data_IF_112848921762
#
_entry.id   IF_112848921762
#
_cell.length_a   1.000
_cell.length_b   1.000
_cell.length_c   1.000
_cell.angle_alpha   90.00
_cell.angle_beta   90.00
_cell.angle_gamma   90.00
#
_symmetry.space_group_name_H-M   'P 1'
#
loop_
_entity.id
_entity.type
_entity.pdbx_description
1 polymer ?
#
# COMPACT_ATOMS: atom_id res chain seq x y z
N UNK A 1 18.74 -19.99 -15.28
CA UNK A 1 19.21 -19.29 -13.72
C UNK A 1 19.50 -20.27 -12.83
N UNK A 2 20.48 -20.78 -12.58
CA UNK A 2 20.63 -22.10 -11.51
C UNK A 2 19.60 -21.59 -10.04
N UNK A 3 18.70 -22.33 -9.67
CA UNK A 3 18.48 -21.67 -8.20
C UNK A 3 19.30 -22.05 -7.44
N UNK A 4 19.96 -21.05 -6.67
CA UNK A 4 21.20 -21.18 -5.88
C UNK A 4 20.19 -21.75 -4.50
N UNK A 5 20.82 -22.56 -4.32
CA UNK A 5 20.13 -23.65 -2.95
C UNK A 5 20.90 -23.28 -1.71
N UNK A 6 20.74 -21.48 -1.52
CA UNK A 6 21.11 -20.76 -0.62
C UNK A 6 20.07 -21.16 1.01
N UNK A 7 20.30 -22.25 1.90
CA UNK A 7 19.86 -22.31 2.81
C UNK A 7 19.56 -20.44 3.78
N UNK A 8 18.91 -19.77 3.75
CA UNK A 8 18.77 -18.71 4.33
C UNK A 8 17.74 -18.79 5.72
N UNK A 9 17.93 -18.38 6.83
CA UNK A 9 17.45 -18.31 8.01
C UNK A 9 16.54 -17.19 8.04
N UNK A 10 15.49 -17.00 8.28
CA UNK A 10 14.56 -15.86 8.19
C UNK A 10 13.79 -16.19 9.45
N UNK A 11 13.98 -14.74 9.88
CA UNK A 11 12.70 -14.16 11.08
C UNK A 11 11.17 -13.56 10.39
N UNK A 12 10.01 -14.59 10.60
CA UNK A 12 9.13 -13.85 10.25
C UNK A 12 8.01 -13.36 10.89
N UNK A 13 7.77 -12.13 11.10
CA UNK A 13 7.11 -11.22 12.32
C UNK A 13 5.81 -11.20 12.14
N UNK A 14 4.93 -11.85 12.78
CA UNK A 14 3.30 -11.74 12.73
C UNK A 14 2.74 -11.03 13.75
N UNK A 15 2.00 -10.08 12.89
CA UNK A 15 1.24 -9.02 14.15
C UNK A 15 -0.16 -9.57 14.58
N UNK A 16 -0.60 -10.65 13.91
CA UNK A 16 -1.74 -11.49 14.17
C UNK A 16 -1.78 -13.15 14.19
N UNK A 17 -2.87 -13.80 14.02
CA UNK A 17 -2.84 -15.11 14.18
C UNK A 17 -2.77 -15.75 12.78
N UNK A 18 -3.70 -15.12 11.82
CA UNK A 18 -3.82 -15.25 11.08
C UNK A 18 -2.33 -14.78 9.93
N UNK A 19 -1.42 -14.22 10.55
CA UNK A 19 -0.17 -13.64 9.52
C UNK A 19 0.35 -15.02 10.16
N UNK A 20 0.47 -15.29 11.69
CA UNK A 20 1.09 -16.73 11.66
C UNK A 20 0.60 -17.64 11.36
N UNK A 21 -0.09 -18.09 10.99
CA UNK A 21 -0.38 -19.78 9.93
C UNK A 21 0.17 -19.20 8.91
N UNK A 22 -0.22 -17.89 8.14
CA UNK A 22 0.03 -18.24 7.12
C UNK A 22 1.72 -18.00 6.87
N UNK A 23 2.87 -17.13 7.39
CA UNK A 23 4.27 -17.75 7.32
C UNK A 23 4.28 -18.34 7.65
N UNK A 24 4.15 -19.29 8.84
CA UNK A 24 4.45 -20.80 9.07
C UNK A 24 4.41 -21.64 8.01
N UNK A 25 2.73 -21.79 7.31
CA UNK A 25 2.82 -22.68 6.01
C UNK A 25 3.99 -22.10 4.89
N UNK A 26 4.14 -20.95 4.74
CA UNK A 26 5.07 -20.37 3.86
C UNK A 26 6.23 -20.99 4.40
N UNK A 27 6.91 -20.68 5.37
CA UNK A 27 8.10 -20.93 5.75
C UNK A 27 8.17 -22.42 5.24
N UNK A 28 7.60 -23.63 5.33
CA UNK A 28 7.32 -24.58 5.37
C UNK A 28 7.49 -24.97 3.69
N UNK A 29 6.93 -24.56 3.34
CA UNK A 29 6.59 -24.61 2.06
C UNK A 29 7.84 -24.42 0.99
N UNK A 30 8.15 -23.47 1.24
CA UNK A 30 9.49 -22.54 0.86
C UNK A 30 10.95 -23.64 1.40
N UNK A 31 10.96 -23.81 2.16
CA UNK A 31 11.82 -24.76 3.01
C UNK A 31 12.74 -24.08 2.92
N UNK A 32 13.00 -23.28 4.23
CA UNK A 32 13.93 -21.85 4.43
C UNK A 32 14.29 -22.24 6.02
N UNK A 33 14.84 -22.03 6.58
CA UNK A 33 15.57 -22.12 7.87
C UNK A 33 14.52 -20.62 8.57
N UNK A 34 14.48 -20.97 9.45
CA UNK A 34 13.53 -19.75 10.69
C UNK A 34 12.97 -19.86 11.39
N UNK A 35 12.08 -19.38 12.03
CA UNK A 35 11.39 -19.14 13.14
C UNK A 35 9.82 -17.84 12.72
N UNK A 36 8.79 -18.18 13.13
CA UNK A 36 8.00 -17.51 13.43
C UNK A 36 7.49 -16.86 14.57
N UNK A 37 7.39 -15.36 15.07
CA UNK A 37 7.42 -14.97 16.15
C UNK A 37 6.05 -14.09 15.92
N UNK A 38 5.29 -14.19 16.95
CA UNK A 38 3.96 -13.90 17.14
C UNK A 38 4.03 -12.08 17.86
N UNK A 39 3.90 -11.15 17.67
CA UNK A 39 4.17 -9.54 18.26
C UNK A 39 3.38 -10.11 19.71
N UNK A 40 2.15 -10.37 19.59
CA UNK A 40 1.14 -10.80 20.94
C UNK A 40 1.37 -11.97 21.83
N UNK A 41 2.06 -12.85 21.35
CA UNK A 41 2.99 -13.86 21.80
C UNK A 41 4.41 -13.96 21.67
N UNK A 42 5.27 -13.11 22.26
CA UNK A 42 6.66 -13.29 21.87
C UNK A 42 7.41 -14.32 22.52
N UNK A 43 7.11 -14.56 23.50
CA UNK A 43 7.52 -15.67 24.13
C UNK A 43 8.71 -15.31 25.20
N UNK A 44 9.87 -15.78 25.68
CA UNK A 44 10.89 -15.17 26.98
C UNK A 44 11.80 -14.18 26.28
N UNK A 45 12.47 -13.75 27.15
CA UNK A 45 13.50 -12.91 26.63
C UNK A 45 14.03 -11.64 27.76
N UNK A 46 15.30 -10.94 27.80
CA UNK A 46 15.74 -10.01 28.22
C UNK A 46 15.04 -8.79 29.08
N UNK A 47 13.97 -8.52 29.16
CA UNK A 47 12.83 -7.25 29.14
C UNK A 47 13.49 -6.04 29.60
N UNK A 48 14.73 -6.32 30.65
CA UNK A 48 15.36 -4.91 31.02
C UNK A 48 16.26 -4.27 29.90
N UNK A 49 16.81 -5.37 29.32
CA UNK A 49 17.66 -4.68 28.09
C UNK A 49 16.82 -4.13 27.39
N UNK A 50 15.74 -4.85 26.42
CA UNK A 50 14.81 -4.33 25.41
C UNK A 50 14.46 -2.57 26.41
N UNK A 51 13.63 -2.88 27.49
CA UNK A 51 13.45 -1.34 28.39
C UNK A 51 14.48 -0.55 28.31
N UNK A 52 15.87 -0.47 28.33
CA UNK A 52 16.81 0.09 28.23
C UNK A 52 17.04 0.64 27.03
N UNK A 53 16.86 -0.54 25.93
CA UNK A 53 16.80 0.21 24.98
C UNK A 53 16.22 1.17 23.97
N UNK A 54 14.83 0.86 24.40
CA UNK A 54 13.71 1.25 24.14
C UNK A 54 14.07 3.07 24.88
N UNK A 55 14.26 3.11 26.22
CA UNK A 55 14.26 4.57 26.86
C UNK A 55 15.73 5.52 26.23
N UNK A 56 16.70 4.23 26.38
CA UNK A 56 17.88 5.43 25.00
C UNK A 56 17.07 6.08 24.07
N UNK A 57 16.34 5.39 23.16
CA UNK A 57 15.54 6.02 22.29
C UNK A 57 14.37 6.61 22.18
N UNK A 58 14.12 7.35 23.11
CA UNK A 58 13.03 8.04 23.43
C UNK A 58 12.87 9.55 22.56
N UNK A 59 13.87 9.72 22.03
CA UNK A 59 13.62 10.63 20.48
C UNK A 59 13.04 9.82 19.49
N UNK A 60 13.19 8.92 19.15
CA UNK A 60 11.94 8.10 18.22
C UNK A 60 10.97 8.19 17.96
N UNK A 61 10.12 7.83 19.59
CA UNK A 61 8.65 7.30 20.11
C UNK A 61 7.97 8.21 19.13
N UNK A 62 7.71 9.12 18.76
CA UNK A 62 7.10 9.82 18.03
C UNK A 62 6.80 9.43 16.46
N UNK A 63 7.83 9.60 16.20
CA UNK A 63 7.84 8.65 14.93
C UNK A 63 7.56 7.02 14.38
N UNK A 64 7.58 5.87 16.00
CA UNK A 64 7.48 4.44 15.52
C UNK A 64 5.75 5.01 16.40
N UNK A 65 5.08 5.72 17.07
CA UNK A 65 4.14 5.58 17.55
C UNK A 65 3.13 6.37 16.98
N UNK A 66 3.23 7.66 15.39
CA UNK A 66 2.70 8.19 14.69
C UNK A 66 1.16 7.49 14.38
N UNK A 67 1.75 6.53 12.94
CA UNK A 67 0.63 5.80 12.88
C UNK A 67 -0.39 5.19 13.74
N UNK A 68 -0.10 4.40 14.72
CA UNK A 68 -0.94 4.25 15.79
C UNK A 68 -1.97 5.66 16.77
N UNK A 69 -0.84 6.57 16.78
CA UNK A 69 -1.37 7.79 17.56
C UNK A 69 -2.46 8.45 16.39
N UNK A 70 -2.63 8.61 15.93
CA UNK A 70 -3.14 9.48 14.48
C UNK A 70 -4.35 8.61 14.30
N UNK A 71 -4.18 7.36 13.89
CA UNK A 71 -5.19 6.28 13.63
C UNK A 71 -6.74 6.38 14.79
N UNK A 72 -5.58 6.10 16.04
CA UNK A 72 -6.13 6.55 17.43
C UNK A 72 -7.41 7.87 17.14
N UNK A 73 -6.86 8.88 16.88
CA UNK A 73 -7.47 10.24 17.09
C UNK A 73 -8.58 10.14 16.17
N UNK A 74 -8.25 9.79 14.97
CA UNK A 74 -9.33 9.68 14.09
C UNK A 74 -10.35 8.62 14.46
N UNK A 75 -10.31 7.96 15.00
CA UNK A 75 -11.36 6.75 15.44
C UNK A 75 -11.76 7.41 17.23
N UNK A 76 -11.34 7.99 17.57
CA UNK A 76 -11.99 9.34 18.56
C UNK A 76 -10.80 8.15 20.43
N UNK A 77 -9.73 7.50 19.81
CA UNK A 77 -9.39 6.85 20.59
C UNK A 77 -8.53 8.07 21.43
N UNK A 78 -7.72 7.09 22.79
CA UNK A 78 -6.32 7.51 23.48
C UNK A 78 -5.52 7.67 22.91
N UNK A 79 -4.53 8.93 23.08
CA UNK A 79 -3.74 9.58 22.50
C UNK A 79 -2.27 10.26 23.39
N UNK A 80 -2.65 10.32 24.55
CA UNK A 80 -2.14 11.17 25.99
C UNK A 80 -0.81 10.74 25.89
N UNK A 81 0.32 11.21 26.28
CA UNK A 81 1.51 10.53 26.84
C UNK A 81 1.24 9.13 27.76
N UNK A 82 0.72 9.09 28.37
CA UNK A 82 0.71 8.02 29.30
C UNK A 82 -0.26 6.70 28.75
N UNK A 83 -0.82 6.92 27.79
CA UNK A 83 -1.17 6.24 26.47
C UNK A 83 -0.20 5.77 25.49
N UNK A 84 0.97 6.64 25.35
CA UNK A 84 2.16 6.34 24.41
C UNK A 84 3.03 5.48 25.24
N UNK A 85 3.31 5.53 26.70
CA UNK A 85 4.43 5.03 27.92
C UNK A 85 3.58 3.83 27.41
N UNK A 86 2.81 3.51 27.76
CA UNK A 86 2.13 2.28 28.02
C UNK A 86 2.34 1.13 26.33
N UNK A 87 1.91 1.94 24.93
CA UNK A 87 2.47 1.46 24.00
C UNK A 87 3.98 0.92 24.16
N UNK A 88 4.52 1.94 24.63
CA UNK A 88 6.27 1.33 24.60
C UNK A 88 6.40 0.30 25.53
N UNK A 89 6.06 0.45 26.84
CA UNK A 89 6.11 -1.05 27.33
C UNK A 89 5.23 -1.93 26.92
N UNK A 90 4.50 -2.40 26.43
CA UNK A 90 3.57 -3.26 25.04
C UNK A 90 4.79 -3.79 24.61
N UNK A 91 5.49 -2.96 23.59
CA UNK A 91 6.36 -3.39 23.12
C UNK A 91 7.96 -4.10 23.56
N UNK A 92 8.28 -3.49 24.60
CA UNK A 92 9.47 -4.43 25.29
C UNK A 92 9.78 -6.06 25.33
N UNK A 93 8.41 -6.69 25.43
CA UNK A 93 8.26 -8.42 24.81
C UNK A 93 8.40 -8.56 23.98
N UNK A 94 8.19 -8.04 22.59
CA UNK A 94 8.20 -8.47 21.57
C UNK A 94 9.83 -8.08 20.87
N UNK A 95 10.09 -6.65 21.42
CA UNK A 95 11.92 -6.55 20.96
C UNK A 95 12.76 -7.33 22.12
N UNK A 96 12.29 -7.64 23.35
CA UNK A 96 13.03 -9.02 23.66
C UNK A 96 13.37 -9.88 23.15
N UNK A 97 12.12 -10.41 22.76
CA UNK A 97 12.60 -11.96 21.84
C UNK A 97 12.73 -11.48 20.20
N UNK A 98 13.08 -10.70 19.87
CA UNK A 98 13.69 -10.05 18.49
C UNK A 98 15.08 -9.89 19.15
N UNK A 99 15.80 -9.26 19.96
CA UNK A 99 16.78 -9.61 20.64
C UNK A 99 17.25 -10.65 20.54
N UNK A 100 16.75 -11.56 21.19
CA UNK A 100 17.44 -12.75 21.87
C UNK A 100 17.39 -13.69 20.48
N UNK A 101 16.68 -13.89 19.12
CA UNK A 101 16.81 -14.42 18.35
C UNK A 101 18.01 -13.79 17.37
N UNK A 102 17.77 -12.88 16.82
CA UNK A 102 19.03 -12.12 16.66
C UNK A 102 20.61 -12.27 17.04
N UNK A 103 20.49 -12.30 18.51
CA UNK A 103 22.28 -12.63 18.83
C UNK A 103 22.33 -14.36 19.07
N UNK A 104 21.23 -15.46 18.96
CA UNK A 104 21.03 -16.71 18.78
C UNK A 104 21.34 -16.90 17.50
N UNK A 105 21.04 -16.73 16.58
CA UNK A 105 20.46 -17.34 15.29
C UNK A 105 21.50 -16.49 14.27
N UNK A 106 21.64 -14.93 14.13
CA UNK A 106 21.67 -14.07 13.10
C UNK A 106 20.81 -13.95 12.03
N UNK A 107 19.61 -13.76 12.07
CA UNK A 107 19.05 -13.85 11.15
C UNK A 107 19.62 -13.27 9.34
N UNK A 108 19.21 -13.54 8.46
CA UNK A 108 19.35 -13.36 7.21
C UNK A 108 18.65 -12.00 7.27
N UNK A 109 17.14 -12.23 7.12
CA UNK A 109 16.08 -11.28 7.08
C UNK A 109 15.01 -11.33 7.92
N UNK A 110 14.26 -10.38 7.88
CA UNK A 110 13.20 -10.26 8.98
C UNK A 110 11.72 -9.94 7.84
N UNK A 111 10.80 -10.81 7.82
CA UNK A 111 10.06 -10.76 6.84
C UNK A 111 8.58 -10.08 7.62
N UNK A 112 7.90 -9.41 7.27
CA UNK A 112 6.69 -8.69 8.20
C UNK A 112 5.71 -8.28 7.10
N UNK A 113 4.51 -8.21 7.32
CA UNK A 113 3.29 -7.50 6.35
C UNK A 113 2.93 -5.74 6.99
N UNK A 114 3.09 -5.46 5.34
CA UNK A 114 3.44 -3.58 5.53
C UNK A 114 4.34 -3.57 6.85
N UNK A 115 4.46 -2.65 7.81
CA UNK A 115 5.67 -2.06 8.29
C UNK A 115 4.94 -1.00 9.36
N UNK A 116 4.33 -0.69 9.10
CA UNK A 116 3.62 0.92 9.73
C UNK A 116 2.99 0.70 11.27
N UNK A 117 2.99 -0.36 11.23
CA UNK A 117 2.59 -0.65 12.99
C UNK A 117 3.72 -0.62 13.97
N UNK A 118 3.36 0.00 15.66
CA UNK A 118 4.43 0.33 15.98
C UNK A 118 5.58 -0.64 17.09
N UNK A 119 4.78 -1.44 16.53
CA UNK A 119 5.71 -2.82 17.22
C UNK A 119 6.36 -3.21 15.98
N UNK A 120 6.63 -3.07 14.88
CA UNK A 120 7.39 -3.40 13.37
C UNK A 120 8.38 -2.37 13.44
N UNK A 121 8.03 -0.51 13.49
CA UNK A 121 8.70 -0.06 13.60
C UNK A 121 9.53 0.30 14.86
N UNK A 122 9.38 -0.38 15.91
CA UNK A 122 10.27 -0.21 16.90
C UNK A 122 11.34 -1.53 16.82
N UNK A 123 11.15 -2.95 15.96
CA UNK A 123 11.50 -3.78 15.58
C UNK A 123 12.43 -3.49 14.16
N UNK A 124 11.79 -2.63 13.73
CA UNK A 124 13.01 -2.49 12.43
C UNK A 124 14.09 -1.22 12.40
N UNK A 125 13.53 -0.63 13.40
CA UNK A 125 14.55 -0.04 14.42
C UNK A 125 15.91 -0.68 14.87
N UNK A 126 15.13 -1.91 15.26
CA UNK A 126 16.41 -2.74 16.55
C UNK A 126 17.17 -3.56 15.48
N UNK A 127 17.21 -3.97 14.22
CA UNK A 127 17.35 -5.25 13.06
C UNK A 127 17.91 -4.12 12.31
N UNK A 128 18.08 -2.90 12.07
CA UNK A 128 18.56 -2.55 10.96
C UNK A 128 19.99 -2.10 11.44
N UNK A 129 20.08 -1.51 13.28
CA UNK A 129 21.21 -1.68 13.99
C UNK A 129 22.18 -2.35 14.02
N UNK A 130 21.80 -4.21 13.50
CA UNK A 130 21.98 -4.77 13.90
C UNK A 130 22.53 -5.53 12.20
N UNK A 131 22.44 -4.49 11.39
CA UNK A 131 22.69 -5.54 9.42
C UNK A 131 21.81 -6.57 8.84
N UNK A 132 20.57 -6.49 9.47
CA UNK A 132 19.27 -7.43 9.49
C UNK A 132 18.37 -6.81 8.13
N UNK A 133 18.44 -7.61 7.05
CA UNK A 133 17.68 -6.93 5.99
C UNK A 133 15.93 -7.01 6.25
N UNK A 134 15.19 -5.71 6.54
CA UNK A 134 14.00 -6.11 6.41
C UNK A 134 13.19 -6.57 4.81
N UNK A 135 12.61 -7.29 5.13
CA UNK A 135 11.70 -7.81 3.67
C UNK A 135 10.17 -7.29 4.04
N UNK A 136 9.75 -6.33 3.15
CA UNK A 136 8.45 -5.97 3.45
C UNK A 136 7.53 -6.37 2.14
N UNK A 137 6.55 -7.09 2.77
CA UNK A 137 4.98 -7.79 2.65
C UNK A 137 3.95 -7.03 1.89
N UNK A 138 2.97 -6.77 1.33
CA UNK A 138 1.80 -6.63 1.04
C UNK A 138 0.76 -7.37 0.00
N UNK A 139 -0.25 -6.81 0.15
CA UNK A 139 -1.24 -7.50 -0.67
C UNK A 139 -0.64 -6.46 -2.19
N UNK A 140 -0.42 -7.15 -3.48
CA UNK A 140 -0.21 -6.76 -4.47
C UNK A 140 -0.87 -5.75 -5.12
N UNK A 141 -0.61 -5.33 -5.92
CA UNK A 141 -1.31 -4.00 -6.90
C UNK A 141 -1.89 -4.83 -7.96
N UNK A 142 -1.62 -5.86 -8.15
CA UNK A 142 -2.63 -7.10 -9.92
C UNK A 142 -3.04 -7.67 -8.95
N UNK A 143 -4.36 -8.22 -9.93
CA UNK A 143 -5.24 -9.98 -8.68
C UNK A 143 -4.03 -10.41 -8.43
N UNK A 144 -4.67 -10.98 -7.45
CA UNK A 144 -4.07 -12.70 -6.48
C UNK A 144 -2.71 -12.31 -6.71
N UNK A 145 -2.16 -11.31 -6.46
CA UNK A 145 -0.60 -11.06 -6.18
C UNK A 145 -0.45 -10.76 -4.69
N UNK A 146 1.16 -11.25 -4.46
CA UNK A 146 1.97 -10.16 -3.18
C UNK A 146 2.48 -9.65 -4.04
N UNK A 147 3.44 -8.19 -3.13
CA UNK A 147 4.35 -7.74 -3.37
C UNK A 147 5.36 -8.19 -2.15
N UNK A 148 6.82 -8.17 -2.75
CA UNK A 148 7.93 -8.18 -1.25
C UNK A 148 8.95 -7.29 -1.87
N UNK A 149 9.13 -6.74 -1.03
CA UNK A 149 10.75 -5.80 -1.09
C UNK A 149 11.29 -5.48 -0.03
N UNK A 150 12.46 -4.94 0.07
CA UNK A 150 13.88 -4.93 0.58
C UNK A 150 13.58 -3.25 1.16
N UNK A 151 12.77 -2.41 0.46
CA UNK A 151 13.47 -1.26 0.99
C UNK A 151 11.57 -0.89 1.79
N UNK A 152 10.54 -0.96 1.92
CA UNK A 152 9.76 -0.83 1.98
C UNK A 152 8.24 -1.18 0.89
N UNK A 153 7.04 -1.03 1.61
CA UNK A 153 5.72 -1.03 0.37
C UNK A 153 5.03 -0.04 -0.03
N UNK A 154 4.16 -0.02 -0.53
CA UNK A 154 3.12 0.98 -1.90
C UNK A 154 4.62 2.38 -1.68
N UNK A 155 4.44 3.29 -1.21
CA UNK A 155 5.26 4.59 -1.97
C UNK A 155 6.79 4.44 -1.30
N UNK A 156 6.72 3.67 -0.49
CA UNK A 156 8.36 3.31 0.39
C UNK A 156 9.05 1.98 -0.24
N UNK A 157 8.61 1.68 -0.98
CA UNK A 157 8.91 0.19 -2.52
C UNK A 157 10.04 0.83 -3.29
N UNK A 158 10.88 -0.27 -3.40
CA UNK A 158 11.88 0.12 -4.41
C UNK A 158 11.31 0.32 -5.53
N UNK A 159 10.35 -0.02 -6.11
CA UNK A 159 9.36 0.64 -7.42
C UNK A 159 10.50 1.38 -8.50
N UNK A 160 11.09 1.20 -9.42
CA UNK A 160 12.05 2.66 -10.52
C UNK A 160 10.77 3.80 -10.82
N UNK A 161 11.40 4.92 -10.57
CA UNK A 161 10.37 5.70 -10.74
C UNK A 161 10.83 7.01 -11.94
N UNK A 162 11.73 5.85 -12.83
CA UNK A 162 12.15 7.15 -14.04
C UNK A 162 11.61 5.84 -15.49
N UNK A 163 10.57 6.46 -16.40
CA UNK A 163 10.43 5.88 -17.23
C UNK A 163 10.87 5.06 -18.00
N UNK A 164 12.11 5.92 -18.29
CA UNK A 164 13.10 5.47 -19.42
C UNK A 164 13.75 3.59 -19.16
N UNK A 165 13.74 3.51 -17.55
CA UNK A 165 13.37 1.92 -16.86
C UNK A 165 12.65 1.10 -18.02
N UNK A 166 11.45 1.51 -17.74
CA UNK A 166 10.22 0.94 -18.34
C UNK A 166 10.11 0.31 -19.82
N UNK A 167 10.85 1.89 -20.58
CA UNK A 167 10.84 1.35 -21.76
C UNK A 167 11.75 0.90 -22.67
N UNK A 168 13.11 0.53 -21.81
CA UNK A 168 14.20 -0.16 -22.09
C UNK A 168 13.56 -1.90 -21.42
N UNK A 169 12.76 -2.18 -20.76
CA UNK A 169 12.28 -3.52 -20.17
C UNK A 169 11.47 -4.25 -21.59
N UNK A 170 11.84 -5.39 -21.74
CA UNK A 170 11.81 -5.82 -22.82
C UNK A 170 10.56 -7.41 -22.30
N UNK A 171 9.29 -7.65 -22.36
CA UNK A 171 8.08 -8.29 -21.84
C UNK A 171 8.93 -9.63 -22.30
N UNK A 172 8.57 -10.69 -21.49
CA UNK A 172 8.37 -12.39 -22.00
C UNK A 172 7.48 -12.84 -22.47
N UNK A 173 6.30 -12.07 -21.75
CA UNK A 173 4.92 -12.43 -22.65
C UNK A 173 3.60 -10.86 -22.38
N UNK A 174 3.02 -11.45 -23.41
CA UNK A 174 2.28 -10.47 -23.63
C UNK A 174 1.23 -9.76 -22.14
N UNK A 175 0.92 -9.05 -21.57
CA UNK A 175 0.72 -8.65 -20.45
C UNK A 175 -1.30 -8.51 -20.53
N UNK A 176 -1.39 -9.75 -20.18
CA UNK A 176 -3.21 -10.23 -19.78
C UNK A 176 -3.30 -9.11 -18.77
N UNK A 177 -4.07 -7.89 -19.43
CA UNK A 177 -4.82 -6.45 -18.98
C UNK A 177 -6.53 -6.92 -18.70
N UNK A 178 -6.57 -7.46 -18.71
CA UNK A 178 -8.19 -8.38 -18.31
C UNK A 178 -7.98 -8.47 -16.84
N UNK A 179 -8.45 -7.15 -16.50
CA UNK A 179 -8.74 -6.82 -15.05
C UNK A 179 -10.12 -8.40 -14.79
N UNK A 180 -9.81 -9.18 -13.56
CA UNK A 180 -10.77 -10.08 -13.20
C UNK A 180 -12.04 -9.28 -12.46
N UNK A 181 -13.02 -9.26 -12.26
CA UNK A 181 -13.86 -8.92 -12.29
C UNK A 181 -14.12 -8.65 -10.72
N UNK A 182 -13.77 -8.36 -9.94
CA UNK A 182 -14.52 -8.43 -8.59
C UNK A 182 -15.74 -9.06 -8.57
N UNK A 183 -16.44 -9.70 -7.83
CA UNK A 183 -17.81 -9.35 -7.77
C UNK A 183 -18.39 -8.04 -6.75
N UNK A 184 -18.72 -7.33 -7.18
CA UNK A 184 -19.48 -6.25 -6.87
C UNK A 184 -20.22 -6.54 -5.22
N UNK A 185 -19.66 -6.46 -4.29
CA UNK A 185 -20.40 -5.82 -2.76
C UNK A 185 -21.98 -5.76 -3.36
N UNK A 186 -23.03 -6.05 -2.24
CA UNK A 186 -24.11 -5.84 -2.50
C UNK A 186 -24.37 -4.77 -2.36
N UNK A 187 -24.60 -3.81 -3.49
CA UNK A 187 -25.05 -2.13 -3.92
C UNK A 187 -25.89 -1.86 -2.93
N UNK A 188 -25.70 -0.36 -1.84
CA UNK A 188 -26.54 -0.14 -1.00
C UNK A 188 -27.01 1.27 -2.14
N UNK A 189 -28.69 1.20 -2.27
CA UNK A 189 -29.58 1.73 -3.03
C UNK A 189 -29.23 1.31 -4.57
N UNK A 190 -30.06 2.45 -5.44
CA UNK A 190 -30.11 2.37 -6.73
C UNK A 190 -28.97 3.11 -7.22
N UNK A 191 -28.15 2.52 -8.48
CA UNK A 191 -27.66 3.33 -9.84
C UNK A 191 -27.96 4.61 -9.72
N UNK A 192 -27.13 5.53 -10.14
CA UNK A 192 -27.34 6.51 -10.70
C UNK A 192 -26.96 6.67 -12.51
N UNK A 193 -27.98 7.81 -13.29
CA UNK A 193 -27.34 7.67 -14.61
C UNK A 193 -26.07 8.38 -14.58
N UNK A 194 -25.23 8.23 -15.41
CA UNK A 194 -23.56 8.76 -15.65
C UNK A 194 -23.94 10.01 -16.54
N UNK A 195 -23.31 11.08 -16.19
CA UNK A 195 -23.21 12.07 -17.30
C UNK A 195 -21.93 11.55 -18.67
N UNK A 196 -22.17 12.11 -19.40
CA UNK A 196 -21.85 11.81 -20.75
C UNK A 196 -19.46 11.65 -20.51
N UNK A 197 -19.47 13.20 -19.89
CA UNK A 197 -18.07 13.10 -19.52
C UNK A 197 -17.70 13.59 -17.85
N UNK A 198 -16.57 12.38 -17.64
CA UNK A 198 -16.92 12.51 -16.33
C UNK A 198 -15.08 12.29 -15.75
N UNK A 199 -15.06 13.04 -14.58
CA UNK A 199 -13.72 12.43 -13.77
C UNK A 199 -14.23 11.49 -12.93
N UNK A 200 -13.31 9.76 -12.68
CA UNK A 200 -14.09 9.75 -11.48
C UNK A 200 -13.38 9.61 -10.59
N UNK A 201 -13.61 9.85 -8.84
CA UNK A 201 -12.68 9.59 -7.71
C UNK A 201 -13.53 9.04 -6.46
N UNK A 202 -12.83 7.74 -6.88
CA UNK A 202 -12.95 6.77 -5.58
C UNK A 202 -12.58 7.02 -4.75
N UNK A 203 -13.23 7.35 -3.41
CA UNK A 203 -12.84 7.78 -1.95
C UNK A 203 -12.29 6.26 -1.48
N UNK A 204 -11.25 6.63 -0.64
CA UNK A 204 -10.35 5.44 0.12
C UNK A 204 -10.96 5.20 1.74
N UNK A 205 -10.06 4.23 2.44
CA UNK A 205 -10.54 4.48 3.96
C UNK A 205 -9.76 4.98 4.55
N UNK A 206 -10.56 5.92 4.86
CA UNK A 206 -10.07 7.65 5.92
C UNK A 206 -8.82 6.95 6.72
N UNK A 207 -8.79 5.71 7.09
CA UNK A 207 -7.61 6.22 8.36
C UNK A 207 -6.62 4.65 8.11
N UNK A 208 -6.58 4.52 6.25
CA UNK A 208 -5.96 3.70 5.95
C UNK A 208 -4.21 4.57 6.12
N UNK A 209 -3.19 3.74 6.08
CA UNK A 209 -2.03 3.57 6.32
C UNK A 209 -1.22 4.57 5.15
N UNK A 210 -1.84 4.78 3.77
CA UNK A 210 -1.50 5.38 2.62
C UNK A 210 -2.01 6.80 2.89
N UNK A 211 -3.57 6.37 3.70
CA UNK A 211 -3.89 8.45 3.74
C UNK A 211 -2.68 9.27 4.66
N UNK A 212 -3.14 8.66 5.91
CA UNK A 212 -1.84 8.58 6.88
C UNK A 212 -0.64 9.23 6.95
N UNK A 213 0.11 8.57 6.12
CA UNK A 213 1.24 8.53 5.91
C UNK A 213 2.25 9.04 4.08
N UNK A 214 0.76 8.66 3.67
CA UNK A 214 1.33 9.08 2.32
C UNK A 214 0.61 10.18 1.53
N UNK A 215 -0.22 10.60 1.85
CA UNK A 215 -1.01 12.26 1.32
C UNK A 215 -0.64 13.19 2.51
N UNK A 216 0.15 14.25 1.56
CA UNK A 216 0.94 15.56 2.38
C UNK A 216 -0.40 16.32 2.36
N UNK A 217 -1.21 16.63 1.00
CA UNK A 217 -2.35 18.01 1.23
C UNK A 217 -3.98 17.34 1.59
N UNK A 218 -3.80 16.18 1.13
CA UNK A 218 -5.25 15.71 1.13
C UNK A 218 -5.22 14.69 2.09
N UNK A 219 -5.77 15.06 3.45
CA UNK A 219 -5.59 14.24 4.56
C UNK A 219 -6.54 13.59 5.53
N UNK A 220 -7.85 13.46 4.65
CA UNK A 220 -9.13 13.15 4.78
C UNK A 220 -10.07 13.14 3.52
N UNK A 221 -10.97 12.15 3.41
CA UNK A 221 -11.95 11.81 2.14
C UNK A 221 -12.47 13.44 2.14
N UNK A 222 -13.14 14.27 3.07
CA UNK A 222 -13.41 15.74 3.27
C UNK A 222 -13.18 16.72 2.55
N UNK A 223 -11.54 16.66 2.95
CA UNK A 223 -10.69 17.20 2.11
C UNK A 223 -10.56 16.79 1.03
N UNK A 224 -10.71 15.83 0.37
CA UNK A 224 -10.57 15.71 -0.75
C UNK A 224 -12.27 16.05 -1.52
N UNK A 225 -13.01 15.93 -1.08
CA UNK A 225 -14.54 17.00 -1.29
C UNK A 225 -14.46 17.98 -1.49
N UNK A 226 -13.60 18.50 -0.70
CA UNK A 226 -13.71 20.11 -1.10
C UNK A 226 -12.87 20.61 -1.35
N UNK A 227 -11.86 20.26 -1.89
CA UNK A 227 -10.37 20.19 -2.91
C UNK A 227 -11.35 20.36 -4.46
N UNK A 228 -11.94 19.42 -4.73
CA UNK A 228 -13.03 19.05 -5.86
C UNK A 228 -14.23 19.95 -5.96
N UNK A 229 -14.66 20.56 -4.90
CA UNK A 229 -15.58 21.55 -5.06
C UNK A 229 -15.58 23.29 -4.54
N UNK A 230 -13.80 23.52 -4.47
CA UNK A 230 -13.39 24.68 -4.55
C UNK A 230 -12.50 24.49 -6.37
N UNK A 231 -12.62 23.35 -6.33
CA UNK A 231 -12.27 23.49 -8.33
C UNK A 231 -12.95 23.28 -8.94
N UNK A 232 -14.03 23.13 -8.78
CA UNK A 232 -15.00 22.27 -9.88
C UNK A 232 -15.59 23.38 -10.40
N UNK A 233 -15.34 24.85 -10.20
CA UNK A 233 -15.66 25.97 -11.95
C UNK A 233 -14.32 25.65 -13.02
N UNK A 234 -13.11 25.35 -12.46
CA UNK A 234 -12.11 25.12 -13.52
C UNK A 234 -12.68 24.01 -14.34
N UNK A 235 -13.12 22.96 -14.33
CA UNK A 235 -13.28 22.01 -15.09
C UNK A 235 -14.47 22.70 -16.43
N UNK A 236 -14.25 22.17 -17.51
CA UNK A 236 -14.61 22.51 -19.15
C UNK A 236 -16.39 22.01 -19.00
N UNK A 237 -16.86 23.06 -19.48
CA UNK A 237 -18.49 23.25 -19.49
C UNK A 237 -18.81 21.50 -19.66
N UNK A 238 -20.20 20.66 -19.23
CA UNK A 238 -20.55 19.43 -19.09
C UNK A 238 -19.75 18.17 -18.58
N UNK A 239 -18.66 18.51 -17.86
CA UNK A 239 -18.00 17.85 -17.05
C UNK A 239 -18.53 17.55 -15.61
N UNK A 240 -18.24 16.58 -14.95
CA UNK A 240 -18.60 16.79 -13.72
C UNK A 240 -17.25 15.46 -13.29
N UNK A 241 -17.40 15.79 -11.72
CA UNK A 241 -16.84 14.97 -10.61
C UNK A 241 -17.77 13.44 -10.56
N UNK A 242 -17.60 12.15 -10.61
CA UNK A 242 -18.31 10.85 -9.78
C UNK A 242 -17.33 10.86 -8.82
N UNK A 243 -17.96 10.50 -7.63
CA UNK A 243 -17.48 10.08 -6.73
C UNK A 243 -17.94 9.10 -6.09
N UNK A 244 -17.57 7.61 -5.62
CA UNK A 244 -18.05 7.05 -5.19
C UNK A 244 -16.92 6.51 -3.99
N UNK A 245 -17.90 6.05 -2.33
CA UNK A 245 -18.04 5.88 -1.47
C UNK A 245 -16.78 4.51 -1.24
N UNK A 246 -15.66 4.30 -0.91
CA UNK A 246 -14.90 3.09 -0.27
C UNK A 246 -15.98 1.67 0.35
N UNK A 247 -16.21 0.98 -0.14
CA UNK A 247 -17.61 -0.25 0.16
C UNK A 247 -16.86 -1.17 1.62
N UNK A 248 -15.13 -0.87 2.18
CA UNK A 248 -15.25 -1.07 3.36
C UNK A 248 -14.81 0.37 4.55
N UNK A 249 -15.26 1.35 3.83
CA UNK A 249 -15.51 2.76 4.61
C UNK A 249 -17.08 2.43 5.59
N UNK A 250 -16.15 2.86 6.94
CA UNK A 250 -17.01 2.60 8.31
C UNK A 250 -17.78 4.19 8.45
N UNK A 251 -17.01 4.93 7.97
CA UNK A 251 -17.48 6.35 7.99
C UNK A 251 -18.72 6.84 6.44
N UNK A 252 -19.93 7.36 7.01
CA UNK A 252 -20.55 7.35 5.57
C UNK A 252 -20.41 9.36 5.52
N UNK A 253 -20.38 9.40 4.21
CA UNK A 253 -20.15 10.93 3.50
C UNK A 253 -21.81 11.91 3.16
N UNK A 254 -23.15 11.19 3.81
CA UNK A 254 -24.42 11.13 3.30
C UNK A 254 -24.15 12.98 3.51
N UNK A 255 -23.61 13.93 4.25
CA UNK A 255 -23.34 15.14 4.75
C UNK A 255 -22.91 15.74 3.35
N UNK A 256 -22.40 15.34 2.81
CA UNK A 256 -21.54 16.52 1.44
C UNK A 256 -22.29 15.24 0.02
N UNK A 257 -23.10 14.90 0.31
CA UNK A 257 -23.40 14.14 -1.19
C UNK A 257 -24.09 15.07 -2.23
N UNK A 258 -24.74 16.09 -1.49
CA UNK A 258 -25.52 17.13 -2.44
C UNK A 258 -25.10 18.15 -2.18
N UNK A 259 -24.22 19.46 -1.56
CA UNK A 259 -23.47 20.11 -1.91
C UNK A 259 -23.32 20.66 -3.08
N UNK A 260 -23.05 20.09 -4.10
CA UNK A 260 -22.90 20.77 -5.28
C UNK A 260 -22.80 19.92 -6.51
N UNK A 261 -23.64 20.58 -7.68
CA UNK A 261 -24.65 19.89 -9.06
C UNK A 261 -23.91 19.02 -9.35
N UNK A 262 -22.15 19.67 -9.86
CA UNK A 262 -21.87 18.60 -10.93
C UNK A 262 -20.55 17.96 -9.92
N UNK A 263 -20.95 17.65 -8.63
CA UNK A 263 -20.39 16.71 -8.19
C UNK A 263 -21.25 15.51 -7.31
N UNK A 264 -21.35 14.19 -8.05
CA UNK A 264 -22.44 13.21 -7.64
C UNK A 264 -21.56 12.41 -7.37
N UNK A 265 -22.30 11.41 -6.61
CA UNK A 265 -22.52 10.42 -5.60
C UNK A 265 -22.53 9.18 -6.42
N UNK A 266 -22.19 8.28 -7.23
CA UNK A 266 -22.12 6.94 -7.65
C UNK A 266 -22.71 5.89 -6.48
N UNK A 267 -22.84 5.65 -5.65
CA UNK A 267 -22.36 4.87 -4.51
C UNK A 267 -23.55 3.70 -4.58
N UNK A 268 -24.17 3.24 -5.51
CA UNK A 268 -24.41 1.96 -5.82
C UNK A 268 -24.12 1.60 -7.47
N UNK A 269 -23.27 2.28 -8.04
CA UNK A 269 -22.82 1.56 -9.62
C UNK A 269 -21.89 1.00 -9.30
N UNK A 270 -21.16 -0.09 -10.76
CA UNK A 270 -20.39 -0.99 -10.12
C UNK A 270 -19.10 -0.08 -10.36
N UNK A 271 -17.43 -0.53 -9.70
CA UNK A 271 -16.62 0.45 -9.91
C UNK A 271 -15.82 0.11 -10.93
N UNK A 272 -15.76 -0.46 -11.69
CA UNK A 272 -15.30 -0.96 -13.31
C UNK A 272 -16.25 -0.24 -14.18
N UNK A 273 -17.27 -0.21 -14.08
CA UNK A 273 -18.22 0.48 -15.26
C UNK A 273 -18.00 2.07 -14.71
N UNK A 274 -17.82 2.58 -13.25
CA UNK A 274 -17.09 3.96 -13.53
C UNK A 274 -16.13 4.01 -14.17
N UNK A 275 -15.02 3.13 -13.72
CA UNK A 275 -13.43 3.17 -14.33
C UNK A 275 -13.63 3.03 -15.98
N UNK A 276 -14.47 2.61 -16.71
CA UNK A 276 -14.00 2.28 -17.98
C UNK A 276 -14.98 3.41 -18.59
N UNK A 277 -16.06 3.79 -18.05
CA UNK A 277 -17.35 4.82 -18.17
C UNK A 277 -16.42 5.96 -18.13
N UNK A 278 -15.11 6.66 -17.36
CA UNK A 278 -14.69 7.88 -17.14
C UNK A 278 -13.55 8.28 -18.42
N UNK A 279 -13.45 9.31 -18.07
CA UNK A 279 -12.77 10.02 -19.36
C UNK A 279 -11.12 9.97 -18.42
N UNK A 280 -11.55 9.84 -17.24
CA UNK A 280 -10.13 10.68 -16.47
C UNK A 280 -10.22 9.50 -15.16
N UNK A 281 -9.38 9.23 -13.93
CA UNK A 281 -9.45 9.09 -13.11
C UNK A 281 -8.63 9.95 -12.12
N UNK A 282 -9.33 10.54 -11.05
CA UNK A 282 -8.04 11.16 -9.67
C UNK A 282 -8.50 10.21 -8.61
N UNK A 283 -7.04 9.83 -8.12
CA UNK A 283 -6.90 9.12 -6.64
C UNK A 283 -5.47 9.77 -5.83
N UNK A 284 -6.27 9.56 -4.35
CA UNK A 284 -4.81 9.96 -4.07
C UNK A 284 -3.44 8.85 -3.93
N UNK A 285 -3.90 7.84 -3.90
CA UNK A 285 -2.77 7.08 -3.90
C UNK A 285 -3.04 5.27 -3.75
N UNK A 286 -5.00 4.86 -4.03
CA UNK A 286 -4.97 3.74 -4.46
C UNK A 286 -4.38 3.10 -5.47
N UNK A 287 -5.10 1.60 -5.22
CA UNK A 287 -4.24 0.47 -6.62
C UNK A 287 -5.46 0.72 -7.37
N UNK A 288 -6.62 1.51 -7.47
CA UNK A 288 -7.08 1.78 -8.21
C UNK A 288 -7.01 2.54 -9.76
N UNK A 289 -6.24 3.83 -8.99
CA UNK A 289 -5.15 4.43 -10.15
C UNK A 289 -4.39 3.26 -10.95
N UNK A 290 -3.74 1.62 -10.23
CA UNK A 290 -3.14 0.82 -11.36
C UNK A 290 -4.62 0.12 -12.29
N UNK A 291 -5.76 -0.12 -11.54
CA UNK A 291 -6.62 -0.53 -12.73
C UNK A 291 -7.37 0.33 -13.59
N UNK A 292 -7.20 1.67 -13.05
CA UNK A 292 -7.45 2.74 -14.38
C UNK A 292 -6.27 2.37 -15.67
N UNK A 293 -5.04 2.34 -15.35
CA UNK A 293 -4.25 2.55 -15.93
C UNK A 293 -4.70 1.29 -16.94
N UNK A 294 -4.46 -0.18 -16.60
CA UNK A 294 -5.35 -1.34 -17.32
C UNK A 294 -6.42 -1.49 -18.01
N UNK A 295 -7.65 -0.13 -17.36
CA UNK A 295 -8.42 -0.02 -18.79
C UNK A 295 -8.04 0.82 -19.36
N UNK A 296 -7.35 1.52 -19.94
CA UNK A 296 -7.09 2.65 -21.07
C UNK A 296 -7.12 3.80 -20.67
N UNK A 297 -7.58 4.53 -18.84
CA UNK A 297 -7.89 5.65 -18.38
C UNK A 297 -6.81 6.27 -18.16
N UNK A 298 -6.46 7.39 -18.30
CA UNK A 298 -5.41 8.55 -17.61
C UNK A 298 -5.49 8.54 -16.31
N UNK A 299 -4.96 8.62 -15.56
CA UNK A 299 -4.66 9.04 -14.05
C UNK A 299 -4.13 10.41 -13.06
N UNK A 300 -4.26 10.63 -12.21
CA UNK A 300 -4.34 12.33 -11.78
C UNK A 300 -4.13 11.34 -10.25
N UNK A 301 -2.70 11.70 -10.21
CA UNK A 301 -2.83 11.29 -8.36
C UNK A 301 -2.39 12.61 -7.93
N UNK A 302 -3.01 12.29 -6.11
CA UNK A 302 -2.76 13.82 -5.00
C UNK A 302 -2.14 13.39 -4.29
N UNK A 303 -1.88 12.25 -3.91
CA UNK A 303 -0.72 11.79 -2.56
C UNK A 303 0.43 11.00 -3.38
N UNK A 304 1.42 10.77 -2.72
CA UNK A 304 2.47 9.59 -2.46
C UNK A 304 2.16 8.23 -2.69
N UNK A 305 2.48 7.77 -4.23
CA UNK A 305 1.94 6.94 -5.21
C UNK A 305 3.14 5.85 -5.36
N UNK A 306 3.72 4.84 -5.47
CA UNK A 306 4.27 4.29 -5.95
C UNK A 306 4.69 4.74 -7.48
N UNK A 307 3.80 4.64 -7.73
CA UNK A 307 3.37 4.77 -10.00
C UNK A 307 3.49 6.06 -10.15
N UNK A 308 3.54 7.16 -9.25
CA UNK A 308 4.17 8.33 -9.46
C UNK A 308 5.16 8.59 -10.19
N UNK A 309 5.05 8.46 -11.89
CA UNK A 309 6.11 7.98 -12.78
C UNK A 309 5.87 9.35 -14.03
N UNK A 310 6.85 10.23 -13.98
CA UNK A 310 6.67 10.67 -15.25
C UNK A 310 6.35 10.02 -16.33
N UNK A 311 4.98 10.43 -17.43
CA UNK A 311 4.86 10.10 -18.62
C UNK A 311 3.55 8.82 -18.38
N UNK A 312 4.01 7.85 -17.00
CA UNK A 312 2.65 7.23 -16.55
C UNK A 312 1.61 7.63 -16.46
N UNK A 313 1.46 8.60 -15.21
CA UNK A 313 0.45 9.70 -14.40
C UNK A 313 0.81 10.81 -14.45
N UNK A 314 -0.19 11.58 -14.81
CA UNK A 314 -0.11 13.01 -13.60
C UNK A 314 -0.03 12.74 -12.61
N UNK A 315 0.60 13.84 -11.67
CA UNK A 315 0.11 14.12 -10.02
C UNK A 315 -0.08 16.12 -9.68
N UNK A 316 -0.55 15.85 -8.55
CA UNK A 316 -0.65 17.60 -8.23
C UNK A 316 -0.85 17.31 -6.92
N UNK A 317 0.31 18.18 -6.67
CA UNK A 317 0.93 18.48 -5.01
C UNK A 317 0.41 19.17 -4.25
N UNK A 318 -0.53 19.79 -5.17
CA UNK A 318 -1.47 20.98 -4.21
C UNK A 318 -2.91 21.17 -5.46
N UNK A 319 -3.64 21.81 -4.18
CA UNK A 319 -4.61 22.09 -4.80
C UNK A 319 -5.10 22.97 -5.86
N UNK A 320 -3.74 24.06 -6.17
CA UNK A 320 -3.39 25.03 -7.60
C UNK A 320 -3.19 23.75 -8.39
N UNK A 321 -2.48 23.10 -8.25
CA UNK A 321 -2.47 22.25 -9.72
C UNK A 321 -3.19 21.39 -10.02
N UNK A 322 -3.79 20.77 -8.94
CA UNK A 322 -5.15 20.07 -8.87
C UNK A 322 -6.13 20.91 -10.60
N UNK A 323 -6.36 22.14 -9.41
CA UNK A 323 -7.09 23.08 -10.64
C UNK A 323 -6.99 23.41 -11.89
N UNK A 324 -5.17 23.48 -12.05
CA UNK A 324 -4.53 23.98 -13.33
C UNK A 324 -4.74 22.78 -14.25
N UNK A 325 -4.77 21.11 -13.95
CA UNK A 325 -4.64 19.91 -14.33
C UNK A 325 -6.19 19.82 -15.04
N UNK A 326 -7.02 20.15 -13.73
CA UNK A 326 -8.61 19.72 -14.19
C UNK A 326 -9.22 20.35 -15.54
N UNK A 327 -7.89 21.54 -15.68
CA UNK A 327 -8.91 22.83 -16.98
C UNK A 327 -8.74 22.49 -17.89
N UNK A 328 -7.93 21.20 -18.25
CA UNK A 328 -7.70 20.88 -19.64
C UNK A 328 -7.47 19.36 -19.11
N UNK A 329 -8.73 18.64 -19.04
CA UNK A 329 -8.65 16.94 -18.46
C UNK A 329 -8.42 16.11 -20.24
N UNK A 330 -8.18 17.24 -21.24
CA UNK A 330 -8.04 16.18 -22.11
C UNK A 330 -6.41 16.20 -22.72
N UNK A 331 -5.92 16.87 -21.87
CA UNK A 331 -4.28 17.18 -21.78
C UNK A 331 -3.40 16.00 -21.11
N UNK A 332 -4.33 15.51 -20.08
CA UNK A 332 -3.54 14.42 -19.30
C UNK A 332 -2.87 13.07 -19.89
N UNK A 333 -1.72 12.70 -19.40
CA UNK A 333 -0.81 11.77 -20.16
C UNK A 333 -1.64 10.58 -19.86
N UNK A 334 -1.44 9.72 -21.32
CA UNK A 334 -1.02 8.44 -21.05
C UNK A 334 -0.48 7.62 -22.20
N UNK A 335 0.71 7.34 -21.64
CA UNK A 335 1.36 6.46 -22.57
C UNK A 335 0.88 4.99 -22.69
N UNK A 336 0.26 4.28 -23.44
CA UNK A 336 -0.12 2.92 -23.59
C UNK A 336 0.91 2.18 -23.74
N UNK A 337 2.14 1.98 -24.25
CA UNK A 337 3.26 1.49 -23.86
C UNK A 337 3.81 1.68 -22.85
N UNK A 338 4.58 2.96 -22.35
CA UNK A 338 5.06 2.39 -21.21
C UNK A 338 3.81 2.01 -20.17
N UNK A 339 2.64 1.87 -20.08
CA UNK A 339 1.63 1.78 -18.99
C UNK A 339 1.68 0.15 -19.15
N UNK A 340 2.02 -0.57 -20.56
CA UNK A 340 2.22 -1.81 -21.10
C UNK A 340 3.40 -2.55 -20.62
N UNK A 341 4.70 -2.37 -20.53
CA UNK A 341 5.73 -2.40 -19.76
C UNK A 341 5.65 -2.24 -18.20
N UNK A 342 5.18 -0.96 -17.70
CA UNK A 342 4.91 -0.90 -16.41
C UNK A 342 4.34 -2.22 -15.99
N UNK A 343 3.40 -2.34 -16.21
CA UNK A 343 2.40 -3.51 -15.73
C UNK A 343 3.10 -4.86 -15.81
N UNK A 344 3.99 -5.13 -17.33
CA UNK A 344 4.49 -6.51 -17.34
C UNK A 344 5.52 -6.59 -16.42
N UNK A 345 6.28 -5.44 -16.23
CA UNK A 345 7.44 -5.31 -15.19
C UNK A 345 7.12 -5.72 -13.68
N UNK A 346 5.77 -5.32 -13.37
CA UNK A 346 5.14 -5.77 -12.51
C UNK A 346 5.03 -6.97 -12.36
N UNK A 347 4.50 -7.08 -12.97
CA UNK A 347 3.94 -9.01 -12.99
C UNK A 347 4.98 -9.70 -12.92
N UNK A 348 6.14 -9.64 -13.92
CA UNK A 348 7.42 -10.43 -13.79
C UNK A 348 8.23 -10.10 -12.96
N UNK A 349 8.36 -9.31 -12.62
CA UNK A 349 9.60 -9.27 -11.68
C UNK A 349 9.27 -8.75 -10.63
N UNK A 350 8.13 -7.70 -10.13
CA UNK A 350 7.80 -7.04 -8.97
C UNK A 350 6.94 -8.21 -8.10
N UNK A 351 5.75 -8.36 -8.23
CA UNK A 351 5.06 -9.46 -7.65
C UNK A 351 5.05 -10.75 -8.08
N UNK A 352 4.66 -11.54 -6.64
CA UNK A 352 4.78 -12.59 -6.76
C UNK A 352 3.34 -13.48 -6.60
N UNK A 353 3.09 -14.09 -7.65
CA UNK A 353 1.62 -14.83 -7.90
C UNK A 353 1.19 -15.31 -6.41
N UNK A 354 0.16 -15.23 -6.25
CA UNK A 354 -0.89 -15.79 -4.74
C UNK A 354 -0.50 -15.02 -4.27
N UNK A 355 -1.80 -14.84 -3.13
CA UNK A 355 -2.42 -13.93 -2.36
C UNK A 355 -2.30 -14.25 -0.80
N UNK A 356 -1.76 -13.23 0.28
CA UNK A 356 -2.45 -13.46 1.47
C UNK A 356 -3.09 -14.43 1.98
N UNK A 357 -3.34 -15.61 2.84
CA UNK A 357 -3.78 -16.94 2.79
C UNK A 357 -4.61 -17.85 2.10
N UNK A 358 -4.02 -17.20 0.68
CA UNK A 358 -4.58 -18.18 -0.89
C UNK A 358 -3.30 -18.12 -1.44
N UNK A 359 -2.79 -19.22 -1.75
CA UNK A 359 -1.89 -19.44 -2.77
C UNK A 359 -1.78 -20.90 -3.30
N UNK A 360 -1.40 -21.09 -4.61
CA UNK A 360 -0.64 -22.34 -5.23
C UNK A 360 0.53 -22.69 -4.98
N UNK A 361 1.24 -23.62 -5.38
CA UNK A 361 2.75 -24.34 -5.40
C UNK A 361 3.53 -23.15 -5.77
N UNK A 362 3.23 -22.38 -6.77
CA UNK A 362 4.10 -21.60 -7.58
C UNK A 362 4.64 -19.95 -6.40
N UNK A 363 3.40 -20.08 -5.66
CA UNK A 363 4.03 -19.02 -4.71
C UNK A 363 4.91 -18.35 -3.56
N UNK A 364 5.72 -19.82 -3.02
CA UNK A 364 6.33 -20.37 -2.34
C UNK A 364 7.79 -20.43 -2.95
N UNK A 365 7.78 -20.93 -4.11
CA UNK A 365 8.72 -21.10 -4.88
C UNK A 365 9.31 -19.62 -5.41
N UNK A 366 8.79 -18.38 -6.16
CA UNK A 366 8.64 -17.59 -6.97
C UNK A 366 9.11 -16.57 -5.15
N UNK A 367 8.54 -16.92 -4.21
CA UNK A 367 8.90 -16.09 -2.78
C UNK A 367 9.95 -16.36 -2.56
N UNK A 368 10.70 -17.18 -2.13
CA UNK A 368 11.65 -17.81 -2.01
C UNK A 368 13.16 -17.40 -2.65
N UNK A 369 12.75 -17.75 -4.33
CA UNK A 369 13.46 -16.71 -5.23
C UNK A 369 13.68 -15.44 -5.11
N UNK A 370 12.91 -14.41 -4.92
CA UNK A 370 12.46 -12.87 -4.74
C UNK A 370 13.25 -12.51 -3.41
N UNK A 371 12.97 -13.65 -2.28
CA UNK A 371 13.67 -13.20 -1.12
C UNK A 371 15.02 -12.81 -1.25
N UNK A 372 15.56 -14.50 -2.03
CA UNK A 372 17.17 -14.49 -1.98
C UNK A 372 17.70 -13.21 -3.38
N UNK A 373 16.99 -12.93 -4.21
CA UNK A 373 16.81 -11.63 -5.24
C UNK A 373 17.40 -10.41 -4.02
N UNK A 374 16.41 -10.15 -3.16
CA UNK A 374 16.68 -8.77 -2.21
C UNK A 374 18.42 -9.11 -1.56
N UNK A 375 18.55 -10.36 -0.95
CA UNK A 375 19.17 -11.03 0.04
C UNK A 375 20.42 -10.50 -0.51
N UNK A 376 20.94 -11.00 -2.09
CA UNK A 376 22.09 -11.32 -2.64
C UNK A 376 22.52 -9.30 -3.10
N UNK A 377 21.26 -8.55 -3.00
CA UNK A 377 21.13 -7.30 -3.26
C UNK A 377 21.16 -6.71 -4.65
N UNK A 378 20.40 -8.24 -5.11
CA UNK A 378 19.59 -7.75 -6.74
C UNK A 378 18.33 -6.91 -6.16
N UNK A 379 18.21 -5.77 -6.96
CA UNK A 379 16.90 -4.92 -6.75
C UNK A 379 15.81 -5.47 -7.76
N UNK A 380 16.33 -5.79 -9.47
CA UNK A 380 15.07 -6.81 -10.35
C UNK A 380 16.37 -7.85 -10.86
#
# INVERSE_FOLDING_TARGET
MSINNASYWLLFFAMSRNQESYFSRLKQDMAVGGVVLNAKHPGWGGRFSALVWLLRRRHLWSQWLFFRVQKGRLNGQKAGKLFRFGLILRSTGCLAAVQSLCKSRAPDGIVLMNGAHYKQQIVLAYIREQGVQPLYMELGCLPDTTAIDGKGVNYNGAVPRDPCFYRGYHPSKDVDATLIKRPPRKPVGEPVDLPARYIFVPFQVYDDTQILLHSPWVDSMESLYWALERCVSSLPEGWCFIVKEHPSARKSYEHIHDNHSRIVFANANDTQELIEGARLVITINSTVGIESLLLGRPVLTLGNAFYNIPELVSHAASEEQLSQLIASPESWVYDEELVRHFVAWLSEQYLVPGRFRSYRDEHPKRMKQRIGEILEGSQW
#
